data_IF_310995759814
#
_entry.id   IF_310995759814
#
_cell.length_a   1.000
_cell.length_b   1.000
_cell.length_c   1.000
_cell.angle_alpha   90.00
_cell.angle_beta   90.00
_cell.angle_gamma   90.00
#
_symmetry.space_group_name_H-M   'P 1'
#
loop_
_entity.id
_entity.type
_entity.pdbx_description
1 polymer ?
#
# COMPACT_ATOMS: atom_id res chain seq x y z
N UNK A 1 -2.85 -17.65 0.58
CA UNK A 1 -1.93 -16.80 -0.37
C UNK A 1 -0.39 -16.61 -0.07
N UNK A 2 0.12 -17.13 -0.43
CA UNK A 2 1.64 -17.09 -0.42
C UNK A 2 1.92 -15.36 -1.07
N UNK A 3 2.29 -15.01 0.57
CA UNK A 3 3.02 -13.67 0.05
C UNK A 3 4.31 -13.33 -0.65
N UNK A 4 4.11 -13.37 -2.25
CA UNK A 4 5.42 -13.65 -3.05
C UNK A 4 6.28 -12.83 -2.62
N UNK A 5 7.49 -12.92 -3.21
CA UNK A 5 8.56 -13.11 -2.67
C UNK A 5 9.02 -10.74 -3.03
N UNK A 6 8.76 -10.35 -2.29
CA UNK A 6 8.78 -8.67 -1.95
C UNK A 6 10.16 -8.01 -2.09
N UNK A 7 11.37 -8.62 -2.57
CA UNK A 7 12.62 -8.14 -2.45
C UNK A 7 12.79 -7.57 -3.58
N UNK A 8 13.49 -6.33 -3.53
CA UNK A 8 14.50 -4.99 -4.63
C UNK A 8 14.50 -5.74 -6.02
N UNK A 9 15.42 -6.88 -5.60
CA UNK A 9 15.86 -7.40 -7.09
C UNK A 9 14.14 -8.16 -7.85
N UNK A 10 13.23 -8.92 -7.03
CA UNK A 10 12.42 -9.61 -7.59
C UNK A 10 11.23 -8.39 -7.90
N UNK A 11 11.17 -6.89 -7.79
CA UNK A 11 10.48 -6.05 -7.83
C UNK A 11 11.26 -5.60 -9.45
N UNK A 12 12.60 -5.85 -9.45
CA UNK A 12 13.40 -4.93 -10.68
C UNK A 12 13.18 -6.45 -11.58
N UNK A 13 13.05 -7.71 -11.54
CA UNK A 13 12.45 -8.75 -12.43
C UNK A 13 11.94 -8.29 -13.06
N UNK A 14 10.33 -8.16 -12.03
CA UNK A 14 9.09 -7.86 -13.08
C UNK A 14 8.88 -6.47 -13.65
N UNK A 15 9.80 -5.58 -13.02
CA UNK A 15 10.11 -4.28 -14.07
C UNK A 15 10.20 -4.56 -15.20
N UNK A 16 11.48 -5.02 -15.20
CA UNK A 16 11.65 -6.03 -17.01
C UNK A 16 11.08 -6.66 -17.86
N UNK A 17 10.75 -7.50 -16.65
CA UNK A 17 9.31 -8.41 -17.39
C UNK A 17 8.03 -8.05 -18.08
N UNK A 18 7.77 -6.87 -17.48
CA UNK A 18 6.43 -5.88 -17.91
C UNK A 18 7.60 -5.00 -18.96
N UNK A 19 8.49 -4.54 -18.87
CA UNK A 19 8.72 -3.79 -20.31
C UNK A 19 8.95 -4.60 -21.32
N UNK A 20 9.11 -5.78 -21.57
CA UNK A 20 9.69 -6.89 -22.50
C UNK A 20 8.56 -7.63 -22.99
N UNK A 21 7.39 -7.18 -22.19
CA UNK A 21 5.91 -7.88 -22.58
C UNK A 21 5.13 -6.47 -23.40
N UNK A 22 6.09 -5.62 -23.37
CA UNK A 22 5.29 -4.34 -24.63
C UNK A 22 6.10 -4.13 -25.47
N UNK A 23 6.80 -5.13 -25.57
CA UNK A 23 8.16 -4.99 -26.39
C UNK A 23 9.21 -3.56 -26.70
N UNK A 24 9.69 -3.23 -25.77
CA UNK A 24 10.38 -2.12 -25.60
C UNK A 24 11.56 -2.50 -25.02
N UNK A 25 12.75 -1.76 -24.84
CA UNK A 25 13.97 -1.79 -24.28
C UNK A 25 14.14 -1.25 -22.73
N UNK A 26 14.69 -2.01 -21.61
CA UNK A 26 15.55 -1.32 -20.72
C UNK A 26 15.85 -0.05 -20.53
N UNK A 27 16.73 0.50 -21.50
CA UNK A 27 16.78 1.78 -21.97
C UNK A 27 15.43 3.01 -22.54
N UNK A 28 14.56 2.33 -22.37
CA UNK A 28 13.06 3.82 -22.79
C UNK A 28 12.71 4.10 -21.93
N UNK A 29 13.11 3.01 -20.25
CA UNK A 29 12.51 3.50 -18.92
C UNK A 29 13.08 4.66 -18.12
N UNK A 30 12.42 5.35 -18.50
CA UNK A 30 12.63 7.29 -18.19
C UNK A 30 12.87 7.30 -16.71
N UNK A 31 12.21 6.84 -16.12
CA UNK A 31 11.73 6.99 -14.24
C UNK A 31 10.73 6.19 -13.80
N UNK A 32 10.57 6.11 -12.54
CA UNK A 32 9.94 5.33 -12.00
C UNK A 32 8.92 6.99 -10.95
N UNK A 33 7.62 6.48 -10.91
CA UNK A 33 6.51 7.05 -10.14
C UNK A 33 6.39 6.11 -9.01
N UNK A 34 6.71 6.26 -7.69
CA UNK A 34 6.36 5.83 -6.90
C UNK A 34 6.12 6.34 -5.22
N UNK A 35 5.90 5.80 -4.28
CA UNK A 35 6.60 6.41 -2.52
C UNK A 35 7.56 6.71 -2.52
N UNK A 36 8.04 7.36 -1.68
CA UNK A 36 9.90 7.36 -0.89
C UNK A 36 10.21 6.33 -0.72
N UNK A 37 9.81 5.00 -0.48
CA UNK A 37 9.62 3.79 0.51
C UNK A 37 11.00 2.76 -0.15
N UNK A 38 11.96 2.73 0.87
CA UNK A 38 13.24 1.73 0.68
C UNK A 38 13.30 0.87 -0.66
N UNK A 39 12.83 0.18 -0.72
CA UNK A 39 12.67 -0.94 -2.17
C UNK A 39 12.35 0.00 -3.04
N UNK A 40 11.53 1.19 -3.23
CA UNK A 40 10.78 1.82 -4.52
C UNK A 40 12.21 2.44 -5.02
N UNK A 41 13.28 3.33 -3.89
CA UNK A 41 14.36 3.66 -3.92
C UNK A 41 15.59 2.78 -4.62
N UNK A 42 15.24 1.75 -3.73
CA UNK A 42 16.65 0.80 -4.27
C UNK A 42 16.09 0.11 -5.53
N UNK A 43 15.18 0.05 -5.87
CA UNK A 43 14.57 -0.33 -7.29
C UNK A 43 15.25 0.85 -8.32
N UNK A 44 14.64 1.99 -8.19
CA UNK A 44 15.07 3.25 -8.98
C UNK A 44 16.23 3.06 -9.25
N UNK A 45 17.34 3.06 -8.08
CA UNK A 45 18.96 2.68 -7.98
C UNK A 45 19.19 1.67 -9.03
N UNK A 46 18.80 0.30 -8.69
CA UNK A 46 19.18 -0.85 -9.56
C UNK A 46 19.02 -0.46 -10.81
N UNK A 47 18.03 0.07 -11.38
CA UNK A 47 17.80 0.18 -12.51
C UNK A 47 18.17 1.51 -13.38
N UNK A 48 18.92 2.00 -12.92
CA UNK A 48 19.60 3.68 -13.02
C UNK A 48 18.52 4.11 -13.35
N UNK A 49 17.90 5.12 -12.87
CA UNK A 49 16.37 5.81 -13.21
C UNK A 49 15.98 6.47 -12.07
N UNK A 50 15.63 7.71 -12.40
CA UNK A 50 14.89 8.68 -11.30
C UNK A 50 13.65 7.90 -10.55
N UNK A 51 13.18 8.36 -9.20
CA UNK A 51 12.27 8.18 -8.72
C UNK A 51 11.68 9.20 -8.22
N UNK A 52 10.38 9.64 -9.45
CA UNK A 52 9.56 10.36 -9.25
C UNK A 52 8.58 10.43 -8.07
N UNK A 53 8.51 11.33 -6.69
CA UNK A 53 7.82 10.89 -5.69
C UNK A 53 6.05 11.08 -6.30
N UNK A 54 5.74 10.07 -5.75
CA UNK A 54 4.15 9.81 -5.90
C UNK A 54 3.31 11.00 -5.23
N UNK A 55 2.24 11.14 -5.93
CA UNK A 55 1.41 12.70 -5.76
C UNK A 55 0.32 11.99 -4.12
N UNK A 56 -0.21 10.62 -4.11
CA UNK A 56 -0.37 10.55 -2.84
C UNK A 56 0.43 10.49 -1.76
N UNK A 57 1.65 10.44 -1.74
CA UNK A 57 2.10 10.53 -0.30
C UNK A 57 2.54 12.04 -0.10
N UNK A 58 2.73 12.76 -0.83
CA UNK A 58 2.40 14.12 -0.69
C UNK A 58 1.29 14.91 -0.18
N UNK A 59 0.32 14.18 -0.36
CA UNK A 59 -1.00 14.45 -0.29
C UNK A 59 -1.22 13.90 1.02
N UNK A 60 -0.72 12.61 1.63
CA UNK A 60 -0.87 11.96 2.76
C UNK A 60 -0.58 12.77 3.67
N UNK A 61 1.18 13.30 3.54
CA UNK A 61 1.86 14.41 3.90
C UNK A 61 1.04 15.81 4.48
N UNK A 62 0.63 16.65 3.32
CA UNK A 62 -0.31 17.69 3.47
C UNK A 62 -1.25 16.80 4.65
N UNK A 63 -2.14 16.28 4.42
CA UNK A 63 -2.97 15.41 5.39
C UNK A 63 -2.74 15.73 6.39
N UNK A 64 -1.82 15.05 6.94
CA UNK A 64 -0.90 14.54 8.18
C UNK A 64 -0.68 16.23 8.91
N UNK A 65 -0.24 16.90 8.01
CA UNK A 65 -0.14 18.28 8.93
C UNK A 65 -1.28 18.83 8.94
N UNK A 66 -1.97 18.90 8.68
CA UNK A 66 -3.44 19.46 8.15
C UNK A 66 -4.38 18.86 9.84
N UNK A 67 -4.04 17.89 10.21
CA UNK A 67 -4.19 17.09 11.21
C UNK A 67 -3.85 16.99 12.40
N UNK A 68 -2.59 17.59 12.30
CA UNK A 68 -2.06 17.98 13.63
C UNK A 68 -2.61 18.97 14.55
N UNK A 69 -3.57 20.16 13.72
CA UNK A 69 -4.61 20.95 14.77
C UNK A 69 -5.70 20.33 15.35
N UNK A 70 -6.10 18.94 14.50
CA UNK A 70 -7.43 18.14 14.86
C UNK A 70 -6.80 16.98 16.02
N UNK A 71 -5.37 16.82 16.48
CA UNK A 71 -4.62 15.53 17.15
C UNK A 71 -5.87 15.05 17.52
N UNK A 72 -6.19 16.23 19.08
CA UNK A 72 -6.94 15.50 20.32
C UNK A 72 -8.35 14.71 19.66
N UNK A 73 -9.31 15.34 18.60
CA UNK A 73 -9.96 14.09 17.63
C UNK A 73 -9.68 13.12 17.06
N UNK A 74 -8.38 13.48 16.29
CA UNK A 74 -7.76 11.87 15.91
C UNK A 74 -7.73 10.85 16.91
N UNK A 75 -6.90 10.97 17.40
CA UNK A 75 -6.42 10.44 18.64
C UNK A 75 -7.77 9.50 19.60
N UNK A 76 -8.58 10.80 19.80
CA UNK A 76 -10.23 9.75 20.07
C UNK A 76 -10.80 9.18 19.42
N UNK A 77 -10.78 9.42 18.16
CA UNK A 77 -11.56 8.41 17.13
C UNK A 77 -10.34 6.89 16.97
N UNK A 78 -8.92 7.49 16.68
CA UNK A 78 -8.16 6.29 16.72
C UNK A 78 -8.66 4.82 17.67
N UNK A 79 -8.56 5.87 19.14
CA UNK A 79 -9.15 5.04 20.41
C UNK A 79 -10.10 3.76 20.51
N UNK A 80 -11.50 4.93 19.73
CA UNK A 80 -12.77 4.11 19.50
C UNK A 80 -12.67 3.37 18.68
N UNK A 81 -11.74 3.44 17.44
CA UNK A 81 -11.43 2.44 16.31
C UNK A 81 -10.67 1.36 16.91
N UNK A 82 -9.90 1.28 17.39
CA UNK A 82 -9.04 -0.01 18.22
C UNK A 82 -10.09 -0.46 18.91
N UNK A 83 -11.03 -0.02 20.19
CA UNK A 83 -11.66 -0.89 20.80
C UNK A 83 -13.05 -1.62 20.00
N UNK A 84 -13.07 -0.54 18.84
CA UNK A 84 -14.59 -1.26 17.80
C UNK A 84 -13.88 -2.67 17.33
N UNK A 85 -12.45 -2.32 17.17
CA UNK A 85 -11.70 -3.28 16.06
C UNK A 85 -11.93 -4.94 16.71
N UNK A 86 -11.85 -4.82 18.19
CA UNK A 86 -12.11 -5.88 18.60
C UNK A 86 -13.35 -6.66 19.01
N UNK A 87 -14.23 -5.50 19.01
CA UNK A 87 -15.91 -6.07 18.89
C UNK A 87 -16.45 -6.70 17.45
N UNK A 88 -15.59 -7.72 17.12
CA UNK A 88 -16.01 -8.45 15.88
C UNK A 88 -17.15 -8.86 16.51
N UNK A 89 -18.20 -8.34 15.63
CA UNK A 89 -19.65 -8.96 15.16
C UNK A 89 -19.97 -10.19 14.38
N UNK A 90 -18.19 -10.66 13.90
CA UNK A 90 -17.94 -11.69 13.15
C UNK A 90 -18.69 -12.92 13.75
N UNK A 91 -18.45 -13.19 14.98
CA UNK A 91 -18.76 -14.32 15.79
C UNK A 91 -20.58 -14.23 16.02
N UNK A 92 -20.93 -13.23 16.16
CA UNK A 92 -22.70 -13.36 15.86
C UNK A 92 -23.19 -13.37 14.44
N UNK A 93 -22.40 -13.06 13.37
CA UNK A 93 -22.54 -13.10 12.22
C UNK A 93 -22.53 -14.14 11.76
N UNK A 94 -21.66 -15.03 12.03
CA UNK A 94 -21.66 -16.38 11.81
C UNK A 94 -22.42 -17.86 12.74
N UNK A 95 -23.36 -17.09 13.69
CA UNK A 95 -24.03 -17.72 14.31
C UNK A 95 -25.52 -17.80 13.33
N UNK A 96 -25.63 -15.82 13.20
CA UNK A 96 -26.71 -15.76 12.88
C UNK A 96 -26.88 -16.49 11.06
N UNK A 97 -25.58 -16.59 10.16
CA UNK A 97 -25.70 -16.86 8.85
C UNK A 97 -25.80 -18.45 8.78
N UNK A 98 -25.67 -19.04 9.83
CA UNK A 98 -25.58 -20.39 9.92
C UNK A 98 -27.39 -20.78 10.11
N UNK A 99 -28.35 -19.82 11.35
CA UNK A 99 -29.48 -19.91 11.32
C UNK A 99 -30.31 -19.97 10.09
N UNK A 100 -29.97 -18.95 9.24
CA UNK A 100 -30.80 -18.72 7.94
C UNK A 100 -30.68 -19.73 6.56
N UNK A 101 -29.85 -21.01 7.19
CA UNK A 101 -29.55 -22.43 6.27
C UNK A 101 -30.58 -23.55 6.88
N UNK A 102 -31.10 -23.16 8.15
CA UNK A 102 -31.87 -23.84 8.52
C UNK A 102 -33.63 -23.77 8.77
N UNK A 103 -34.04 -23.63 7.62
CA UNK A 103 -35.21 -23.26 7.45
C UNK A 103 -35.31 -24.01 6.08
#
# INVERSE_FOLDING_TARGET
MEEGDLTTRSHCALIKKIIELFDQAESQLAFLIGDNFATNRAVATLLNVSLIGCASYRLNLAVSGFLEYHAGTVDAVSVLMQALRTVNNGATLRTTHRCLHCD
#
